data_IF_456620816123
#
_entry.id   IF_456620816123
#
_cell.length_a   1.000
_cell.length_b   1.000
_cell.length_c   1.000
_cell.angle_alpha   90.00
_cell.angle_beta   90.00
_cell.angle_gamma   90.00
#
_symmetry.space_group_name_H-M   'P 1'
#
loop_
_entity.id
_entity.type
_entity.pdbx_description
1 polymer ?
#
# COMPACT_ATOMS: atom_id res chain seq x y z
N UNK A 1 19.76 17.27 5.16
CA UNK A 1 20.09 15.86 5.11
C UNK A 1 18.40 15.68 4.31
N UNK A 2 18.50 15.22 3.21
CA UNK A 2 17.23 14.50 2.28
C UNK A 2 17.14 13.14 2.26
N UNK A 3 15.41 13.00 2.41
CA UNK A 3 15.42 11.82 2.61
C UNK A 3 14.24 10.92 1.78
N UNK A 4 14.57 10.88 0.22
CA UNK A 4 14.01 10.27 -0.50
C UNK A 4 13.24 9.21 -0.39
N UNK A 5 11.85 9.17 -0.58
CA UNK A 5 11.17 7.91 -0.76
C UNK A 5 10.19 8.06 -1.73
N UNK A 6 9.49 7.05 -2.16
CA UNK A 6 8.15 6.76 -3.15
C UNK A 6 7.16 6.27 -2.03
N UNK A 7 5.88 7.15 -2.22
CA UNK A 7 4.79 6.25 -2.27
C UNK A 7 4.26 5.94 -3.39
N UNK A 8 3.78 4.75 -3.74
CA UNK A 8 3.20 3.69 -4.76
C UNK A 8 1.75 3.45 -3.72
N UNK A 9 0.97 3.77 -3.96
CA UNK A 9 -0.96 3.64 -3.85
C UNK A 9 -1.72 3.10 -4.22
N UNK A 10 -1.91 1.83 -4.54
CA UNK A 10 -3.25 1.47 -5.69
C UNK A 10 -4.61 1.95 -5.24
N UNK A 11 -5.33 1.84 -6.14
CA UNK A 11 -6.55 3.19 -6.58
C UNK A 11 -7.51 1.79 -7.03
N UNK A 12 -8.34 1.93 -6.77
CA UNK A 12 -9.40 1.00 -7.12
C UNK A 12 -10.93 1.82 -7.67
N UNK A 13 -11.64 1.41 -8.51
CA UNK A 13 -13.00 2.35 -9.05
C UNK A 13 -13.92 2.20 -7.98
N UNK A 14 -14.65 3.63 -8.09
CA UNK A 14 -15.92 3.98 -7.07
C UNK A 14 -15.38 3.68 -5.45
N UNK A 15 -13.95 3.47 -5.41
CA UNK A 15 -13.20 3.83 -3.69
C UNK A 15 -12.77 5.22 -3.70
N UNK A 16 -12.91 5.54 -2.22
CA UNK A 16 -12.36 6.90 -1.44
C UNK A 16 -11.73 8.04 -2.40
N UNK A 17 -10.66 7.63 -2.98
CA UNK A 17 -9.22 8.10 -3.92
C UNK A 17 -9.43 8.08 -5.43
N UNK A 18 -10.74 7.66 -5.69
CA UNK A 18 -10.84 7.50 -7.21
C UNK A 18 -10.69 8.77 -7.40
N UNK A 19 -10.08 9.08 -8.83
CA UNK A 19 -9.79 10.12 -9.44
C UNK A 19 -9.41 11.57 -8.66
N UNK A 20 -8.91 11.37 -7.31
CA UNK A 20 -8.46 12.17 -6.61
C UNK A 20 -7.31 12.27 -5.96
N UNK A 21 -6.09 13.11 -5.88
CA UNK A 21 -4.82 13.00 -5.21
C UNK A 21 -5.13 11.95 -3.82
N UNK A 22 -3.28 11.41 -3.79
CA UNK A 22 -3.28 10.44 -2.55
C UNK A 22 -3.61 11.47 -1.24
N UNK A 23 -4.38 10.67 -0.27
CA UNK A 23 -4.14 11.30 1.09
C UNK A 23 -3.20 10.81 2.14
N UNK A 24 -2.54 12.01 3.13
CA UNK A 24 -1.63 11.27 3.71
C UNK A 24 -1.92 10.72 4.59
N UNK A 25 -2.56 10.69 5.33
CA UNK A 25 -3.42 9.81 6.71
C UNK A 25 -4.70 10.67 6.81
N UNK A 26 -6.04 9.46 6.35
CA UNK A 26 -7.25 10.37 6.57
C UNK A 26 -7.80 9.13 7.76
N UNK A 27 -7.05 8.54 8.57
CA UNK A 27 -7.71 7.84 9.70
C UNK A 27 -8.98 7.04 9.28
N UNK A 28 -9.22 6.49 8.32
CA UNK A 28 -10.70 5.35 7.76
C UNK A 28 -10.03 3.91 8.18
N UNK A 29 -9.13 3.57 8.22
CA UNK A 29 -9.09 2.00 7.86
C UNK A 29 -7.62 1.16 8.31
N UNK A 30 -7.96 0.89 9.41
CA UNK A 30 -6.87 -0.20 9.62
C UNK A 30 -6.95 -1.47 9.97
N UNK A 31 -6.05 -2.13 9.64
CA UNK A 31 -5.95 -4.00 9.12
C UNK A 31 -5.58 -4.31 11.01
N UNK A 32 -6.02 -5.73 10.52
CA UNK A 32 -5.71 -6.61 12.45
C UNK A 32 -4.55 -6.86 11.89
N UNK A 33 -3.85 -7.36 12.82
CA UNK A 33 -2.54 -7.68 12.62
C UNK A 33 -2.31 -8.99 11.83
N UNK A 34 -2.97 -10.41 11.98
CA UNK A 34 -3.42 -11.05 10.68
C UNK A 34 -3.59 -10.64 9.78
N UNK A 35 -4.14 -9.66 9.12
CA UNK A 35 -4.09 -8.78 7.65
C UNK A 35 -3.42 -8.24 7.65
N UNK A 36 -2.17 -7.47 8.37
CA UNK A 36 -1.20 -6.88 7.71
C UNK A 36 -0.34 -8.01 7.95
N UNK A 37 -0.14 -9.21 8.42
CA UNK A 37 0.82 -10.11 8.20
C UNK A 37 0.43 -10.48 6.74
N UNK A 38 -0.74 -11.28 6.20
CA UNK A 38 -1.07 -11.31 5.25
C UNK A 38 -1.08 -11.03 3.86
N UNK A 39 -0.52 -9.40 4.12
CA UNK A 39 -0.60 -8.19 2.92
C UNK A 39 1.06 -8.27 2.42
N UNK A 40 1.78 -8.32 4.06
CA UNK A 40 3.03 -8.25 3.80
C UNK A 40 3.50 -9.40 3.21
N UNK A 41 3.32 -10.85 3.40
CA UNK A 41 3.50 -12.36 3.20
C UNK A 41 3.74 -12.47 0.95
N UNK A 42 2.40 -11.79 0.70
CA UNK A 42 2.17 -11.51 -0.42
C UNK A 42 2.95 -10.55 -1.09
N UNK A 43 3.26 -9.45 -0.94
CA UNK A 43 4.09 -8.50 -1.24
C UNK A 43 5.57 -9.21 -1.34
N UNK A 44 6.09 -9.84 -0.56
CA UNK A 44 7.72 -10.40 -0.42
C UNK A 44 7.59 -11.61 -1.85
N UNK A 45 6.57 -12.26 -1.60
CA UNK A 45 6.74 -13.14 -2.37
C UNK A 45 6.91 -12.36 -3.96
N UNK A 46 5.63 -12.04 -4.26
CA UNK A 46 6.14 -10.95 -5.52
C UNK A 46 7.09 -10.57 -5.88
N UNK A 47 8.02 -9.76 -4.73
CA UNK A 47 9.18 -9.18 -4.90
C UNK A 47 10.29 -10.63 -4.92
N UNK A 48 10.14 -11.46 -4.52
CA UNK A 48 11.39 -12.56 -4.94
C UNK A 48 11.45 -13.56 -5.81
N UNK A 49 9.76 -13.32 -6.41
CA UNK A 49 9.69 -14.63 -7.56
C UNK A 49 10.04 -12.83 -8.76
N UNK A 50 9.99 -12.00 -9.01
CA UNK A 50 10.36 -10.97 -9.74
C UNK A 50 12.02 -10.96 -10.28
N UNK A 51 12.72 -11.75 -9.28
CA UNK A 51 14.24 -11.34 -8.75
C UNK A 51 15.20 -12.58 -9.33
N UNK A 52 14.20 -13.50 -10.02
CA UNK A 52 15.01 -15.05 -10.85
C UNK A 52 15.40 -14.52 -12.60
#
# INVERSE_FOLDING_TARGET
SDHLHVHLVPKYKDDFEWNSTFAMNPDRVYLTDAAYEDMIDKIKAQLEENHE
#
